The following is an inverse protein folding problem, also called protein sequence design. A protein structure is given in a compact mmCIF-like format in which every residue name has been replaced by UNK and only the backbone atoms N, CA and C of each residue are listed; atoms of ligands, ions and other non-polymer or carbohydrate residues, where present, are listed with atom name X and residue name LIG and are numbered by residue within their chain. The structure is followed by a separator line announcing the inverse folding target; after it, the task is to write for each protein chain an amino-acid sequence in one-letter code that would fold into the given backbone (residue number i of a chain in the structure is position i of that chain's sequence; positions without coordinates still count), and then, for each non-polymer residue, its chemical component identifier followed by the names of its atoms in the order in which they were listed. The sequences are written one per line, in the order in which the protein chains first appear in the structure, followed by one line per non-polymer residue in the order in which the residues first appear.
data_IF_945333552253
#
_entry.id   IF_945333552253
#
_cell.length_a   1.000
_cell.length_b   1.000
_cell.length_c   1.000
_cell.angle_alpha   90.00
_cell.angle_beta   90.00
_cell.angle_gamma   90.00
#
_symmetry.space_group_name_H-M   'P 1'
#
loop_
_entity.id
_entity.type
_entity.pdbx_description
1 polymer ?
#
# COMPACT_ATOMS: atom_id res chain seq x y z
N UNK A 1 -11.22 12.81 -13.10
CA UNK A 1 -11.49 13.80 -12.35
C UNK A 1 -12.91 13.34 -10.80
N UNK A 2 -14.22 13.61 -11.56
CA UNK A 2 -15.52 13.27 -10.59
C UNK A 2 -14.77 12.08 -9.50
N UNK A 3 -14.66 10.92 -10.36
CA UNK A 3 -14.23 9.27 -9.45
C UNK A 3 -12.80 9.77 -8.29
N UNK A 4 -11.84 10.50 -8.93
CA UNK A 4 -10.89 10.09 -8.12
C UNK A 4 -11.36 11.02 -7.03
N UNK A 5 -12.11 12.72 -6.89
CA UNK A 5 -12.63 12.95 -5.91
C UNK A 5 -13.65 12.44 -4.98
N UNK A 6 -14.57 11.43 -5.72
CA UNK A 6 -15.26 10.43 -5.17
C UNK A 6 -14.69 9.21 -3.92
N UNK A 7 -13.53 8.65 -4.86
CA UNK A 7 -12.63 7.86 -4.14
C UNK A 7 -11.78 9.19 -3.25
N UNK A 8 -11.31 9.44 -3.10
CA UNK A 8 -10.80 10.36 -2.37
C UNK A 8 -11.34 10.58 -1.15
N UNK A 9 -12.55 11.19 -1.42
CA UNK A 9 -13.53 11.44 0.12
C UNK A 9 -13.96 10.23 0.53
N UNK A 10 -13.80 8.77 0.15
CA UNK A 10 -14.30 7.77 0.56
C UNK A 10 -12.58 6.98 1.34
N UNK A 11 -11.23 7.85 1.93
CA UNK A 11 -10.52 7.67 2.06
C UNK A 11 -10.77 8.44 3.62
N UNK A 12 -10.87 9.35 3.86
CA UNK A 12 -11.84 10.40 4.78
C UNK A 12 -11.90 9.70 6.04
N UNK A 13 -13.13 9.49 5.77
CA UNK A 13 -13.47 8.17 7.05
C UNK A 13 -12.66 7.48 7.69
N UNK A 14 -11.85 6.36 6.50
CA UNK A 14 -11.17 5.13 7.02
C UNK A 14 -9.93 6.02 7.71
N UNK A 15 -9.21 7.09 6.62
CA UNK A 15 -7.85 7.72 7.65
C UNK A 15 -8.47 8.14 8.81
N UNK A 16 -9.74 8.46 9.71
CA UNK A 16 -10.30 9.31 10.30
C UNK A 16 -10.35 8.44 11.62
N UNK A 17 -10.56 7.14 10.97
CA UNK A 17 -10.87 6.23 11.90
C UNK A 17 -9.25 5.57 12.22
N UNK A 18 -8.33 5.33 11.85
CA UNK A 18 -7.44 4.76 11.46
C UNK A 18 -6.19 5.94 12.78
N UNK A 19 -6.64 7.48 12.61
CA UNK A 19 -5.43 8.25 13.19
C UNK A 19 -6.58 8.15 15.02
N UNK A 20 -7.55 7.92 15.06
CA UNK A 20 -8.46 7.81 16.17
C UNK A 20 -8.07 6.62 16.68
N UNK A 21 -7.81 5.05 15.97
CA UNK A 21 -6.94 4.08 16.68
C UNK A 21 -5.70 3.97 16.89
N UNK A 22 -4.86 5.14 16.52
CA UNK A 22 -3.58 5.48 16.80
C UNK A 22 -3.39 5.86 17.89
N UNK A 23 -4.02 7.29 17.78
CA UNK A 23 -4.25 8.09 19.49
C UNK A 23 -5.14 7.23 20.66
N UNK A 24 -5.98 6.88 20.28
CA UNK A 24 -6.29 5.81 21.52
C UNK A 24 -5.74 5.08 22.04
N UNK A 25 -4.71 4.38 21.25
CA UNK A 25 -3.50 3.43 21.14
C UNK A 25 -2.71 4.04 22.04
N UNK A 26 -2.65 5.43 21.63
CA UNK A 26 -1.30 6.13 22.72
C UNK A 26 -1.86 6.86 23.40
N UNK A 27 -3.33 7.08 23.78
CA UNK A 27 -3.49 7.45 25.14
C UNK A 27 -3.86 6.26 26.42
N UNK A 28 -3.58 5.21 25.70
CA UNK A 28 -3.55 3.80 26.63
C UNK A 28 -2.81 3.05 26.60
N UNK A 29 -1.73 3.48 26.18
CA UNK A 29 -0.13 2.97 25.99
C UNK A 29 0.32 2.33 27.45
N UNK A 30 -0.01 1.65 28.01
CA UNK A 30 0.16 0.86 28.99
C UNK A 30 0.87 -0.89 28.93
N UNK A 31 1.49 -1.16 29.82
CA UNK A 31 2.49 -2.72 29.39
C UNK A 31 0.85 -3.73 29.12
N UNK A 32 0.02 -3.56 29.87
CA UNK A 32 -0.73 -4.84 29.09
C UNK A 32 -1.18 -4.48 27.60
N UNK A 33 -1.23 -3.66 27.29
CA UNK A 33 -1.53 -3.06 25.80
C UNK A 33 -0.32 -3.27 24.77
N UNK A 34 0.90 -2.69 25.26
CA UNK A 34 2.19 -3.00 24.33
C UNK A 34 2.40 -4.24 24.23
N UNK A 35 2.27 -5.76 25.07
CA UNK A 35 2.35 -6.75 25.28
C UNK A 35 1.03 -7.59 23.97
N UNK A 36 -0.03 -7.11 24.07
CA UNK A 36 -1.00 -7.36 23.36
C UNK A 36 -0.92 -7.29 22.17
N UNK A 37 -0.54 -6.16 21.61
CA UNK A 37 0.29 -5.51 20.10
C UNK A 37 1.35 -6.18 19.76
N UNK A 38 2.47 -6.76 20.72
CA UNK A 38 3.70 -7.91 20.39
C UNK A 38 3.28 -8.94 19.91
N UNK A 39 2.20 -9.38 20.52
CA UNK A 39 1.54 -10.14 20.15
C UNK A 39 0.70 -10.52 18.51
N UNK A 40 0.10 -9.51 18.46
CA UNK A 40 -0.90 -9.56 17.30
C UNK A 40 -0.42 -9.28 16.33
N UNK A 41 1.21 -8.63 16.23
CA UNK A 41 2.05 -8.56 15.21
C UNK A 41 2.81 -9.74 14.65
N UNK A 42 2.74 -10.80 15.47
CA UNK A 42 3.05 -12.12 15.03
C UNK A 42 2.50 -12.96 14.14
N UNK A 43 0.84 -12.52 14.09
CA UNK A 43 -0.18 -12.69 12.80
C UNK A 43 -0.33 -11.58 12.16
N UNK A 44 0.38 -10.59 12.07
CA UNK A 44 0.30 -9.43 11.34
C UNK A 44 0.52 -9.58 10.02
N UNK A 45 1.43 -10.24 9.10
CA UNK A 45 1.17 -10.30 7.69
C UNK A 45 -0.03 -11.12 7.23
N UNK A 46 -0.77 -12.01 8.13
CA UNK A 46 -1.93 -13.14 7.71
C UNK A 46 -2.94 -11.71 7.53
N UNK A 47 -3.12 -11.23 8.57
CA UNK A 47 -4.19 -10.02 8.67
C UNK A 47 -4.15 -9.03 7.61
N UNK A 48 -2.71 -8.78 7.66
CA UNK A 48 -2.35 -7.28 6.78
C UNK A 48 -2.87 -7.96 5.22
N UNK A 49 -2.06 -9.03 4.71
CA UNK A 49 -2.84 -9.89 3.37
C UNK A 49 -4.22 -10.28 3.10
N UNK A 50 -4.96 -10.50 4.24
CA UNK A 50 -6.63 -10.49 4.05
C UNK A 50 -7.28 -9.25 4.17
N UNK A 51 -6.34 -8.10 4.57
CA UNK A 51 -6.97 -6.42 4.89
C UNK A 51 -6.85 -6.43 3.51
N UNK A 52 -5.40 -6.26 3.06
CA UNK A 52 -5.25 -5.97 1.28
C UNK A 52 -5.80 -6.16 0.38
N UNK A 53 -6.81 -7.54 0.45
CA UNK A 53 -7.52 -8.31 -0.43
C UNK A 53 -8.66 -7.29 -0.74
N UNK A 54 -9.28 -6.85 -0.19
CA UNK A 54 -10.19 -5.77 0.14
C UNK A 54 -10.17 -4.44 -0.58
N UNK A 55 -11.04 -4.25 -1.71
CA UNK A 55 -10.71 -3.28 -2.86
C UNK A 55 -10.63 -2.21 -2.16
N UNK A 56 -9.69 -1.05 -1.29
CA UNK A 56 -10.06 -0.02 -0.93
C UNK A 56 -9.29 0.39 -0.53
N UNK A 57 -8.47 1.05 -1.22
CA UNK A 57 -7.04 2.14 -1.13
C UNK A 57 -6.81 3.04 0.60
N UNK A 58 -8.02 2.87 0.83
CA UNK A 58 -8.08 3.33 2.42
C UNK A 58 -6.89 2.57 3.10
N UNK A 59 -7.23 1.02 3.09
CA UNK A 59 -6.09 -0.16 4.06
C UNK A 59 -4.49 -0.14 3.72
N UNK A 60 -4.30 0.38 2.68
CA UNK A 60 -2.75 0.67 2.59
C UNK A 60 -2.14 1.50 3.38
N UNK A 61 -3.61 2.64 3.17
CA UNK A 61 -3.20 4.08 3.63
C UNK A 61 -2.86 4.23 5.48
N UNK A 62 -3.91 3.09 5.54
CA UNK A 62 -4.35 2.88 7.08
C UNK A 62 -2.31 1.81 7.68
N UNK A 63 -2.46 1.20 6.97
CA UNK A 63 -1.36 0.39 6.85
C UNK A 63 -0.16 1.18 7.17
N UNK A 64 0.21 1.97 6.27
CA UNK A 64 1.62 2.88 6.75
C UNK A 64 1.21 3.85 7.57
N UNK A 65 0.11 4.15 8.03
CA UNK A 65 0.04 4.98 8.77
C UNK A 65 0.34 4.00 10.32
N UNK A 66 -0.28 2.72 10.57
CA UNK A 66 -0.22 1.85 11.99
C UNK A 66 1.85 1.75 11.97
N UNK A 67 2.07 1.49 10.56
CA UNK A 67 3.65 1.46 10.29
C UNK A 67 4.25 2.12 10.48
N UNK A 68 4.32 3.65 10.69
CA UNK A 68 4.78 4.42 11.06
C UNK A 68 4.73 5.06 12.54
N UNK A 69 3.22 4.28 13.09
CA UNK A 69 3.35 4.40 14.32
C UNK A 69 3.85 3.39 15.32
N UNK A 70 4.41 2.73 14.65
CA UNK A 70 4.92 0.82 15.54
C UNK A 70 4.30 0.25 16.04
N UNK A 71 2.76 0.50 15.05
CA UNK A 71 1.71 -0.92 15.72
C UNK A 71 1.87 -2.17 14.77
N UNK A 72 2.37 -2.35 13.58
CA UNK A 72 2.75 -2.69 12.78
C UNK A 72 4.21 -3.31 12.41
N UNK A 73 4.40 -4.30 11.75
CA UNK A 73 5.77 -4.68 11.47
C UNK A 73 6.20 -4.53 10.03
N UNK A 74 7.38 -4.41 9.46
CA UNK A 74 7.81 -4.11 7.80
C UNK A 74 7.03 -5.47 6.90
N UNK A 75 6.98 -6.29 7.83
CA UNK A 75 6.53 -7.50 6.64
C UNK A 75 4.81 -7.49 6.65
N UNK A 76 4.25 -6.63 7.86
CA UNK A 76 2.50 -6.88 7.93
C UNK A 76 2.45 -5.11 6.52
N UNK A 77 2.80 -4.62 6.47
CA UNK A 77 3.25 -3.54 5.40
C UNK A 77 3.11 -3.87 4.38
N UNK A 78 4.80 -4.64 4.13
CA UNK A 78 4.81 -5.13 2.46
C UNK A 78 3.68 -6.52 2.39
N UNK A 79 3.36 -7.16 3.19
CA UNK A 79 1.76 -8.07 2.81
C UNK A 79 1.05 -6.82 2.64
N UNK A 80 0.58 -5.98 3.27
CA UNK A 80 -0.62 -5.32 2.77
C UNK A 80 -0.65 -4.66 1.31
N UNK A 81 0.58 -4.22 1.09
CA UNK A 81 0.97 -3.84 -0.21
C UNK A 81 0.96 -4.62 -1.41
N UNK A 82 1.17 -5.74 -0.77
CA UNK A 82 1.15 -6.87 -2.00
C UNK A 82 0.29 -7.48 -2.11
N UNK A 83 -0.74 -7.27 -1.46
CA UNK A 83 -2.30 -7.76 -1.60
C UNK A 83 -3.25 -6.75 -2.03
N UNK A 84 -2.86 -5.45 -2.44
CA UNK A 84 -3.72 -4.81 -2.39
C UNK A 84 -4.22 -4.43 -4.16
N UNK A 85 -4.80 -4.67 -4.54
CA UNK A 85 -5.31 -4.76 -6.31
C UNK A 85 -6.87 -4.45 -6.13
N UNK A 86 -6.88 -2.88 -5.90
CA UNK A 86 -8.28 -2.31 -5.17
C UNK A 86 -9.13 -1.78 -6.75
N UNK A 87 -8.30 -1.84 -8.16
CA UNK A 87 -9.45 -1.47 -9.12
C UNK A 87 -8.77 -2.88 -10.08
N UNK A 88 -7.57 -3.36 -10.06
CA UNK A 88 -7.60 -4.67 -10.94
C UNK A 88 -8.60 -5.03 -11.31
N UNK A 89 -9.37 -5.99 -9.99
CA UNK A 89 -10.61 -6.67 -9.83
C UNK A 89 -11.83 -6.05 -10.28
N UNK A 90 -11.78 -4.58 -10.25
CA UNK A 90 -13.59 -3.98 -10.99
C UNK A 90 -13.45 -3.72 -12.41
N UNK A 91 -12.24 -3.57 -12.77
CA UNK A 91 -11.81 -3.55 -14.35
C UNK A 91 -12.11 -4.45 -15.29
N UNK A 92 -11.17 -6.06 -14.54
CA UNK A 92 -11.12 -7.48 -14.96
C UNK A 92 -12.87 -7.77 -15.01
N UNK A 93 -13.80 -7.13 -14.09
CA UNK A 93 -15.11 -7.92 -14.08
C UNK A 93 -15.48 -7.40 -15.72
N UNK A 94 -15.25 -5.48 -15.67
CA UNK A 94 -15.91 -4.93 -16.52
C UNK A 94 -15.66 -5.54 -17.99
N UNK A 95 -14.37 -6.18 -18.23
CA UNK A 95 -13.86 -6.92 -19.68
C UNK A 95 -14.42 -8.32 -19.68
N UNK A 96 -15.36 -8.51 -18.66
CA UNK A 96 -15.62 -10.15 -18.72
C UNK A 96 -14.66 -11.54 -18.83
N UNK A 97 -13.29 -10.79 -18.14
CA UNK A 97 -12.59 -11.96 -17.93
C UNK A 97 -12.81 -13.11 -17.21
N UNK A 98 -12.49 -14.28 -17.32
CA UNK A 98 -13.08 -15.71 -16.29
C UNK A 98 -13.16 -15.71 -15.23
N UNK A 99 -14.11 -15.48 -14.17
CA UNK A 99 -14.17 -15.35 -12.86
C UNK A 99 -12.91 -16.34 -11.94
N UNK A 100 -12.60 -17.74 -12.49
CA UNK A 100 -11.82 -18.28 -12.33
C UNK A 100 -10.02 -17.65 -12.34
N UNK A 101 -9.86 -16.99 -13.52
CA UNK A 101 -8.83 -15.89 -13.23
C UNK A 101 -8.66 -15.03 -12.62
N UNK A 102 -9.91 -14.29 -12.22
CA UNK A 102 -9.57 -13.31 -11.70
C UNK A 102 -9.81 -14.04 -9.79
N UNK A 103 -10.19 -15.53 -9.27
CA UNK A 103 -9.75 -15.86 -7.79
C UNK A 103 -9.01 -16.15 -8.24
N UNK A 104 -8.08 -16.81 -8.90
CA UNK A 104 -6.66 -17.31 -9.10
C UNK A 104 -5.83 -16.36 -8.88
N UNK A 105 -5.28 -14.96 -9.48
CA UNK A 105 -5.13 -13.63 -9.32
C UNK A 105 -4.74 -12.96 -7.42
N UNK A 106 -6.63 -13.14 -7.71
CA UNK A 106 -6.23 -12.72 -6.21
C UNK A 106 -5.84 -13.36 -4.80
N UNK A 107 -6.10 -14.63 -4.70
CA UNK A 107 -5.88 -16.00 -3.94
C UNK A 107 -4.13 -16.00 -4.16
N UNK A 108 -3.14 -15.73 -5.51
CA UNK A 108 -2.21 -15.81 -5.69
C UNK A 108 -1.32 -14.78 -5.11
N UNK A 109 -1.79 -13.94 -5.09
CA UNK A 109 -1.48 -12.39 -4.31
C UNK A 109 -1.36 -12.11 -2.75
N UNK A 110 -3.02 -12.85 -2.46
CA UNK A 110 -2.72 -13.09 -1.04
C UNK A 110 -1.73 -14.05 -0.20
N UNK A 111 -2.01 -15.37 -1.36
CA UNK A 111 -0.81 -16.13 -0.59
C UNK A 111 0.51 -16.00 -0.66
N UNK A 112 1.47 -15.30 -1.87
CA UNK A 112 2.30 -14.46 -1.70
C UNK A 112 2.78 -13.16 -0.94
N UNK A 113 1.82 -12.86 -0.96
CA UNK A 113 1.62 -11.56 0.15
C UNK A 113 2.21 -11.72 1.59
N UNK A 114 1.31 -12.86 2.02
CA UNK A 114 1.93 -13.92 3.46
C UNK A 114 2.91 -14.39 3.42
N UNK A 115 3.76 -15.14 2.45
CA UNK A 115 4.88 -16.19 2.76
C UNK A 115 5.75 -14.69 2.50
N UNK A 116 6.02 -13.59 1.95
CA UNK A 116 6.80 -12.41 1.88
C UNK A 116 6.75 -11.95 3.31
N UNK A 117 5.58 -11.54 3.68
CA UNK A 117 5.48 -10.89 5.12
C UNK A 117 5.78 -11.43 6.11
N UNK A 118 5.64 -12.93 6.25
CA UNK A 118 6.14 -13.70 7.24
C UNK A 118 7.50 -14.17 7.03
N UNK A 119 8.11 -14.25 5.63
CA UNK A 119 9.62 -13.79 5.14
C UNK A 119 10.65 -12.79 5.73
N UNK A 120 10.19 -11.46 5.44
CA UNK A 120 10.71 -10.14 5.72
C UNK A 120 10.98 -10.23 7.58
N UNK A 121 9.21 -11.08 7.79
CA UNK A 121 9.15 -10.82 9.64
C UNK A 121 10.56 -11.77 10.22
N UNK A 122 10.74 -12.96 9.67
CA UNK A 122 11.57 -13.78 9.93
C UNK A 122 13.15 -13.13 9.85
N UNK A 123 13.38 -12.79 8.49
CA UNK A 123 14.49 -12.45 7.87
C UNK A 123 15.12 -11.12 9.12
N UNK A 124 14.35 -10.47 9.45
CA UNK A 124 14.26 -9.11 10.14
C UNK A 124 14.57 -9.12 11.74
N UNK A 125 13.74 -10.69 12.23
CA UNK A 125 14.20 -10.89 13.26
C UNK A 125 15.14 -11.48 13.41
N UNK A 126 15.69 -12.21 12.38
CA UNK A 126 16.95 -13.07 12.59
C UNK A 126 17.99 -12.36 12.53
N UNK A 127 18.28 -11.13 11.51
CA UNK A 127 19.50 -10.16 11.09
C UNK A 127 19.90 -9.06 12.74
N UNK A 128 18.76 -9.29 13.74
CA UNK A 128 19.03 -8.51 14.61
C UNK A 128 19.29 -6.66 14.79
N UNK A 129 18.55 -6.81 13.27
CA UNK A 129 18.51 -5.16 12.91
C UNK A 129 17.27 -4.84 12.73
N UNK A 130 16.89 -3.94 12.86
CA UNK A 130 15.08 -3.43 12.77
C UNK A 130 14.50 -4.08 13.52
N UNK A 131 14.57 -4.43 15.10
CA UNK A 131 13.52 -4.35 15.48
C UNK A 131 13.09 -2.91 15.97
N UNK A 132 11.80 -2.09 15.58
CA UNK A 132 11.58 -0.96 16.34
C UNK A 132 10.72 -1.42 17.50
N UNK A 133 11.28 -0.71 18.59
CA UNK A 133 10.50 -1.05 19.83
C UNK A 133 9.74 -0.19 19.82
N UNK A 134 7.61 -0.96 20.49
CA UNK A 134 7.18 -0.12 20.13
C UNK A 134 7.09 1.17 20.74
N UNK A 135 7.19 2.23 20.05
CA UNK A 135 8.10 3.65 20.24
C UNK A 135 6.16 4.30 19.97
N UNK A 136 5.42 4.00 20.50
CA UNK A 136 3.86 4.40 20.51
C UNK A 136 4.30 6.35 20.94
N UNK A 137 5.16 6.65 21.95
CA UNK A 137 5.50 7.46 22.18
C UNK A 137 5.70 9.04 21.34
N UNK A 138 6.02 8.38 20.31
CA UNK A 138 6.41 9.83 18.98
C UNK A 138 5.61 9.89 17.82
N UNK A 139 4.25 9.38 18.06
CA UNK A 139 3.46 10.24 17.27
C UNK A 139 2.93 11.70 17.57
N UNK A 140 3.26 12.35 18.44
CA UNK A 140 2.36 13.75 19.24
C UNK A 140 4.03 14.48 19.07
N UNK A 141 4.58 13.68 19.12
CA UNK A 141 5.95 14.61 19.54
C UNK A 141 6.67 15.65 17.63
N UNK A 142 5.82 15.11 16.87
CA UNK A 142 6.52 15.52 15.81
C UNK A 142 5.78 16.28 14.59
N UNK A 143 4.07 16.63 14.60
CA UNK A 143 4.01 17.74 14.54
C UNK A 143 4.25 18.95 15.55
N UNK A 144 4.47 19.94 14.73
CA UNK A 144 3.90 21.62 15.87
C UNK A 144 2.30 21.65 16.35
N UNK A 145 1.92 20.79 16.64
CA UNK A 145 0.25 20.93 16.90
C UNK A 145 0.77 21.27 18.08
N UNK A 146 0.22 22.59 18.50
CA UNK A 146 -0.15 23.13 20.11
C UNK A 146 -0.64 22.17 21.15
N UNK A 147 -0.47 20.40 20.84
CA UNK A 147 -1.12 19.51 21.72
C UNK A 147 -1.20 19.97 23.24
N UNK A 148 0.21 20.63 23.61
CA UNK A 148 -0.15 20.79 25.03
C UNK A 148 -1.65 21.67 25.67
N UNK A 149 -2.26 22.35 24.70
CA UNK A 149 -3.48 23.08 25.05
C UNK A 149 -4.59 22.36 24.69
N UNK A 150 -4.57 21.23 24.16
CA UNK A 150 -5.78 20.72 23.89
C UNK A 150 -6.24 18.86 24.73
N UNK A 151 -7.13 19.13 25.62
CA UNK A 151 -7.46 17.55 26.40
C UNK A 151 -8.26 16.87 25.24
N UNK A 152 -8.00 15.92 24.33
CA UNK A 152 -9.04 15.17 24.25
C UNK A 152 -8.10 14.50 22.66
N UNK A 153 -8.48 12.93 22.74
CA UNK A 153 -8.38 12.43 21.24
C UNK A 153 -8.71 12.86 19.99
N UNK A 154 -9.87 13.20 20.07
CA UNK A 154 -10.53 13.07 18.87
C UNK A 154 -9.80 15.00 18.15
N UNK A 155 -9.09 15.52 18.59
CA UNK A 155 -8.92 17.29 17.71
C UNK A 155 -7.54 16.69 16.95
N UNK A 156 -6.74 16.02 17.92
CA UNK A 156 -5.31 15.91 17.27
C UNK A 156 -5.60 14.86 15.65
N UNK A 157 -6.51 13.61 16.17
CA UNK A 157 -6.93 12.53 15.18
C UNK A 157 -7.58 13.46 13.80
N UNK A 158 -8.53 14.48 14.23
CA UNK A 158 -8.96 15.36 13.10
C UNK A 158 -7.47 16.42 12.52
N UNK A 159 -6.91 16.60 13.09
CA UNK A 159 -6.06 17.64 12.28
C UNK A 159 -5.43 16.69 11.54
N UNK A 160 -4.43 15.62 12.59
CA UNK A 160 -3.87 14.48 11.60
C UNK A 160 -4.18 14.08 10.44
N UNK A 161 -5.63 13.74 10.22
CA UNK A 161 -6.40 13.01 9.53
C UNK A 161 -6.44 14.21 8.12
N UNK A 162 -7.01 15.62 8.56
CA UNK A 162 -6.76 16.89 7.15
C UNK A 162 -5.62 17.18 7.12
N UNK A 163 -4.68 17.02 7.21
CA UNK A 163 -3.32 17.28 7.07
C UNK A 163 -3.00 16.44 5.81
N UNK A 164 -2.94 15.01 6.28
CA UNK A 164 -2.75 13.94 5.01
C UNK A 164 -3.26 13.88 4.62
N UNK A 165 -4.82 13.86 4.29
CA UNK A 165 -5.85 14.03 3.51
C UNK A 165 -5.41 15.17 2.07
N UNK A 166 -5.57 16.49 2.66
CA UNK A 166 -4.95 17.32 1.87
C UNK A 166 -3.64 17.03 1.03
N UNK A 167 -2.46 16.70 1.59
CA UNK A 167 -1.31 16.16 1.03
C UNK A 167 -1.68 15.25 0.14
N UNK A 168 -2.45 14.13 0.50
CA UNK A 168 -3.07 13.16 -0.57
C UNK A 168 -3.80 13.95 -1.86
N UNK A 169 -4.62 14.33 -2.07
CA UNK A 169 -5.42 15.23 -2.70
C UNK A 169 -4.60 16.11 -3.42
N UNK A 170 -3.88 16.62 -3.16
CA UNK A 170 -2.88 17.74 -3.74
C UNK A 170 -1.60 16.62 -4.84
N UNK A 171 -1.13 15.70 -4.17
CA UNK A 171 -0.51 14.61 -5.17
C UNK A 171 -0.97 13.36 -6.03
N UNK A 172 -1.90 13.39 -5.66
CA UNK A 172 -2.50 12.37 -6.52
C UNK A 172 -3.29 12.72 -7.52
N UNK A 173 -3.70 14.05 -6.79
CA UNK A 173 -4.84 14.93 -8.11
C UNK A 173 -2.95 15.36 -9.00
N UNK A 174 -2.46 15.81 -8.97
CA UNK A 174 -1.28 16.58 -9.33
C UNK A 174 -0.50 14.82 -10.48
N UNK A 175 -0.71 13.86 -9.83
CA UNK A 175 -0.43 12.97 -10.76
C UNK A 175 -1.32 12.03 -11.98
N UNK A 176 -2.74 12.42 -11.25
CA UNK A 176 -4.06 12.28 -11.81
C UNK A 176 -4.09 13.23 -13.68
N UNK A 177 -3.59 14.24 -12.94
CA UNK A 177 -3.76 15.66 -14.15
C UNK A 177 -2.40 14.97 -15.39
N UNK A 178 -1.17 15.27 -14.46
CA UNK A 178 -0.07 14.18 -15.41
C UNK A 178 -0.44 13.39 -16.43
N UNK A 179 -1.09 12.23 -15.74
CA UNK A 179 -1.52 11.30 -16.33
C UNK A 179 -2.70 11.36 -17.66
N UNK A 180 -3.47 12.07 -17.48
CA UNK A 180 -4.13 12.35 -18.45
C UNK A 180 -4.02 13.34 -19.17
N UNK A 181 -2.90 14.24 -19.29
CA UNK A 181 -1.93 15.06 -20.68
C UNK A 181 -1.03 14.15 -20.72
N UNK A 182 -0.37 13.17 -19.98
CA UNK A 182 0.66 12.83 -21.00
C UNK A 182 0.85 11.00 -20.81
N UNK A 183 -0.48 10.44 -20.36
CA UNK A 183 -0.03 8.91 -19.92
C UNK A 183 -0.27 8.59 -21.14
N UNK A 184 -1.40 8.65 -21.90
CA UNK A 184 -1.93 7.67 -22.88
C UNK A 184 -0.96 7.02 -23.77
N UNK A 185 0.24 8.24 -24.51
CA UNK A 185 1.05 8.30 -25.22
C UNK A 185 2.29 7.49 -24.94
N UNK A 186 2.90 8.05 -23.83
CA UNK A 186 3.78 7.36 -22.92
C UNK A 186 3.71 5.75 -22.12
N UNK A 187 2.33 5.03 -21.96
CA UNK A 187 2.03 3.96 -21.53
C UNK A 187 2.15 2.62 -23.16
N UNK A 188 1.57 3.23 -24.50
CA UNK A 188 1.64 2.57 -25.49
C UNK A 188 2.94 2.54 -26.19
N UNK A 189 3.88 3.56 -26.28
CA UNK A 189 5.11 3.26 -26.58
C UNK A 189 6.39 2.40 -26.01
N UNK A 190 5.93 2.00 -24.13
CA UNK A 190 6.35 0.74 -23.76
C UNK A 190 6.68 -0.05 -24.22
N UNK A 191 7.29 -1.17 -24.67
CA UNK A 191 6.80 -2.30 -25.13
C UNK A 191 7.05 -3.08 -23.83
N UNK A 192 6.32 -3.62 -23.36
CA UNK A 192 5.42 -4.88 -22.13
C UNK A 192 5.23 -5.58 -22.23
N UNK A 193 5.53 -6.26 -23.89
CA UNK A 193 5.37 -7.30 -24.54
C UNK A 193 6.50 -8.44 -24.56
N UNK A 194 7.69 -7.50 -23.61
CA UNK A 194 9.08 -8.59 -23.92
C UNK A 194 8.97 -9.28 -22.57
N UNK A 195 9.58 -10.59 -22.34
CA UNK A 195 9.65 -11.61 -21.19
C UNK A 195 11.07 -10.13 -20.45
N UNK A 196 11.16 -10.46 -19.01
CA UNK A 196 11.50 -9.99 -18.46
C UNK A 196 11.70 -8.46 -18.57
N UNK A 197 12.13 -7.73 -19.68
CA UNK A 197 11.96 -6.36 -20.00
C UNK A 197 10.75 -6.07 -19.27
N UNK A 198 9.87 -6.34 -19.98
CA UNK A 198 8.30 -5.98 -19.63
C UNK A 198 7.54 -5.98 -18.31
N UNK A 199 7.92 -7.22 -17.57
CA UNK A 199 8.28 -7.11 -16.19
C UNK A 199 9.35 -5.78 -14.88
N UNK A 200 9.83 -5.68 -15.82
CA UNK A 200 10.33 -4.45 -14.80
C UNK A 200 10.26 -2.73 -14.98
N UNK A 201 10.04 -3.21 -16.49
CA UNK A 201 8.84 -1.63 -17.26
C UNK A 201 7.58 -1.61 -16.17
N UNK A 202 6.90 -2.76 -16.39
CA UNK A 202 5.58 -2.37 -15.65
C UNK A 202 5.96 -2.35 -13.94
N UNK A 203 6.45 -2.92 -13.32
CA UNK A 203 6.59 -3.16 -11.89
C UNK A 203 6.76 -1.16 -11.63
N UNK A 204 8.08 -1.07 -12.36
CA UNK A 204 8.54 0.76 -12.39
C UNK A 204 7.05 1.35 -12.37
N UNK A 205 6.41 0.91 -13.40
CA UNK A 205 5.28 2.07 -13.52
C UNK A 205 4.18 1.84 -12.55
N UNK A 206 3.96 0.67 -11.73
CA UNK A 206 3.31 0.23 -10.76
C UNK A 206 3.65 0.86 -9.52
N UNK A 207 4.66 1.17 -9.49
CA UNK A 207 4.76 2.20 -8.14
C UNK A 207 4.89 3.20 -8.03
N UNK A 208 3.88 3.73 -9.02
CA UNK A 208 3.22 5.41 -9.47
C UNK A 208 1.96 4.97 -8.31
N UNK A 209 1.76 5.92 -7.09
CA UNK A 209 0.81 5.51 -6.39
C UNK A 209 -0.20 6.75 -6.93
N UNK A 210 -0.69 5.93 -8.11
CA UNK A 210 -2.22 5.88 -8.19
C UNK A 210 -3.42 4.93 -8.87
N UNK A 211 -4.38 5.02 -8.71
CA UNK A 211 -5.37 3.74 -9.00
C UNK A 211 -5.55 3.71 -10.85
N UNK A 212 -4.85 5.53 -11.19
CA UNK A 212 -5.23 5.45 -12.90
C UNK A 212 -4.36 4.19 -13.56
N UNK A 213 -3.17 3.67 -12.90
CA UNK A 213 -1.97 3.28 -13.63
C UNK A 213 -2.53 1.58 -13.58
N UNK A 214 -3.21 1.29 -12.50
CA UNK A 214 -3.96 -0.11 -12.67
C UNK A 214 -4.45 -0.74 -13.15
N UNK A 215 -5.42 0.82 -13.43
CA UNK A 215 -6.33 0.67 -14.53
C UNK A 215 -6.43 0.46 -16.01
N UNK A 216 -5.07 1.42 -16.65
CA UNK A 216 -4.33 1.27 -17.24
C UNK A 216 -3.78 0.08 -17.90
N UNK A 217 -2.82 -0.58 -16.77
CA UNK A 217 -2.54 -1.91 -17.34
C UNK A 217 -3.00 -3.01 -17.14
N UNK A 218 -4.73 -3.54 -16.86
CA UNK A 218 -5.26 -3.61 -16.87
C UNK A 218 -6.50 -4.07 -18.34
N UNK A 219 -6.11 -2.84 -18.67
CA UNK A 219 -6.84 -2.72 -20.31
C UNK A 219 -5.70 -3.37 -20.86
N UNK A 220 -4.48 -2.75 -20.71
CA UNK A 220 -3.42 -3.01 -22.26
C UNK A 220 -3.35 -4.49 -22.21
N UNK A 221 -3.81 -5.34 -20.93
CA UNK A 221 -3.50 -6.77 -20.65
C UNK A 221 -4.26 -7.00 -21.59
N UNK A 222 -5.82 -6.34 -21.57
CA UNK A 222 -7.06 -6.95 -22.17
C UNK A 222 -6.88 -7.12 -23.36
N UNK A 223 -6.07 -5.97 -24.46
CA UNK A 223 -5.38 -5.43 -25.26
C UNK A 223 -4.68 -6.45 -26.17
N UNK A 224 -4.30 -7.54 -25.00
CA UNK A 224 -3.04 -8.59 -25.67
C UNK A 224 -1.25 -7.46 -25.84
N UNK A 225 -1.11 -6.31 -25.28
CA UNK A 225 -0.31 -5.54 -25.35
C UNK A 225 0.72 -5.59 -24.18
N UNK A 226 -0.10 -6.25 -23.44
CA UNK A 226 0.94 -6.37 -21.84
C UNK A 226 0.99 -7.48 -21.78
N UNK A 227 2.00 -8.72 -21.23
CA UNK A 227 1.47 -10.18 -20.68
C UNK A 227 1.26 -10.29 -19.18
N UNK A 228 0.66 -11.45 -18.86
CA UNK A 228 0.30 -12.03 -17.51
C UNK A 228 1.54 -11.31 -16.54
N UNK A 229 2.20 -11.69 -16.66
CA UNK A 229 3.73 -11.59 -16.02
C UNK A 229 3.88 -9.60 -15.57
N UNK A 230 3.85 -9.20 -16.75
CA UNK A 230 3.52 -7.58 -16.25
C UNK A 230 2.66 -6.74 -15.82
N UNK A 231 1.41 -7.31 -16.01
CA UNK A 231 0.56 -7.20 -14.62
C UNK A 231 0.13 -7.28 -13.31
N UNK A 232 1.11 -8.43 -13.45
CA UNK A 232 1.16 -9.06 -11.93
C UNK A 232 2.67 -8.47 -11.38
N UNK A 233 3.70 -7.89 -12.31
CA UNK A 233 4.56 -7.03 -11.71
C UNK A 233 4.26 -6.19 -11.12
N UNK A 234 3.28 -5.19 -12.06
CA UNK A 234 2.68 -3.94 -11.93
C UNK A 234 1.88 -4.24 -10.56
N UNK A 235 1.05 -4.82 -10.75
CA UNK A 235 0.16 -4.85 -9.07
C UNK A 235 0.54 -5.13 -8.26
N UNK A 236 1.85 -6.06 -7.92
CA UNK A 236 2.55 -6.13 -6.75
C UNK A 236 3.35 -5.04 -6.45
N UNK A 237 4.02 -4.30 -7.48
CA UNK A 237 4.75 -3.17 -7.29
C UNK A 237 4.13 -2.52 -6.88
N UNK A 238 2.28 -2.05 -6.73
CA UNK A 238 1.45 -1.16 -6.96
C UNK A 238 0.58 -1.18 -5.69
N UNK A 239 1.71 -0.23 -4.70
CA UNK A 239 1.14 -0.33 -3.10
C UNK A 239 -0.22 0.88 -2.75
N UNK A 240 -1.23 1.10 -4.18
CA UNK A 240 -1.64 2.50 -4.20
C UNK A 240 -1.28 3.53 -3.38
N UNK A 241 -2.16 4.36 -2.68
CA UNK A 241 -1.83 5.25 -1.61
C UNK A 241 -0.99 5.22 -0.52
N UNK A 242 -0.77 4.15 -0.08
CA UNK A 242 -0.03 3.43 1.11
C UNK A 242 1.52 4.23 1.00
N UNK A 243 1.79 4.08 -0.25
CA UNK A 243 3.30 4.32 -0.06
C UNK A 243 3.66 6.14 -0.19
N UNK A 244 2.72 6.54 -0.40
CA UNK A 244 2.25 8.28 -0.59
C UNK A 244 2.39 8.42 0.99
N UNK A 245 1.41 8.16 1.49
CA UNK A 245 0.93 7.84 3.02
C UNK A 245 2.72 7.58 4.00
N UNK A 246 3.10 6.50 3.56
CA UNK A 246 4.52 5.89 4.21
C UNK A 246 5.39 6.71 4.03
N UNK A 247 5.66 7.75 3.52
CA UNK A 247 6.46 9.01 2.66
C UNK A 247 6.38 9.95 3.77
N UNK A 248 5.22 10.37 3.69
CA UNK A 248 4.75 11.26 4.56
C UNK A 248 4.09 11.42 5.89
N UNK A 249 4.14 10.11 6.48
CA UNK A 249 4.59 9.76 8.07
C UNK A 249 5.59 9.35 8.98
N UNK A 250 6.44 8.26 7.94
CA UNK A 250 7.50 8.07 8.07
C UNK A 250 8.46 8.83 7.77
N UNK A 251 9.64 9.64 8.82
CA UNK A 251 10.59 10.64 8.78
C UNK A 251 11.60 9.67 8.30
N UNK A 252 11.79 7.92 7.98
CA UNK A 252 13.26 7.92 7.95
C UNK A 252 13.19 7.46 6.44
N UNK A 253 13.67 8.70 5.80
CA UNK A 253 13.79 8.04 4.32
C UNK A 253 14.29 6.85 4.01
N UNK A 254 15.37 6.65 4.63
CA UNK A 254 16.18 5.33 4.59
C UNK A 254 15.39 4.02 4.06
N UNK A 255 14.60 3.82 5.71
CA UNK A 255 13.47 2.51 5.66
C UNK A 255 12.94 3.31 4.39
N UNK A 256 11.90 3.83 4.14
CA UNK A 256 11.01 4.18 3.36
C UNK A 256 11.44 3.72 1.98
N UNK A 257 12.84 3.89 2.20
CA UNK A 257 13.30 3.22 0.41
C UNK A 257 13.73 2.06 0.35
N UNK A 258 13.65 1.84 1.58
CA UNK A 258 14.53 0.22 1.47
C UNK A 258 13.21 -0.47 1.36
N UNK A 259 11.89 -0.13 2.27
CA UNK A 259 10.49 -1.01 2.26
C UNK A 259 10.24 -0.85 0.34
N UNK A 260 10.25 0.61 -0.03
CA UNK A 260 10.12 0.80 -1.23
C UNK A 260 10.74 -0.73 -2.55
N UNK A 261 11.96 -0.36 -2.29
CA UNK A 261 13.03 -1.30 -2.53
C UNK A 261 12.43 -2.52 -2.81
N UNK A 262 12.11 -3.32 -1.68
CA UNK A 262 11.72 -4.60 -1.55
C UNK A 262 10.46 -4.73 -2.13
N UNK A 263 9.54 -3.96 -1.64
CA UNK A 263 8.29 -4.47 -3.18
C UNK A 263 8.68 -4.60 -4.25
N UNK A 264 9.53 -3.27 -4.60
CA UNK A 264 9.94 -3.23 -5.88
C UNK A 264 10.24 -4.71 -6.91
N UNK A 265 11.01 -4.91 -5.82
CA UNK A 265 12.22 -6.35 -6.24
C UNK A 265 11.22 -7.45 -6.20
N UNK A 266 10.66 -7.69 -4.84
CA UNK A 266 9.66 -8.89 -4.67
C UNK A 266 8.43 -8.86 -5.29
N UNK A 267 7.89 -7.47 -6.21
CA UNK A 267 6.75 -7.73 -6.85
C UNK A 267 7.25 -7.84 -8.38
N UNK A 268 8.34 -7.28 -8.66
CA UNK A 268 8.55 -7.83 -10.22
C UNK A 268 9.43 -9.37 -9.90
N UNK A 269 9.36 -9.74 -9.40
CA UNK A 269 10.63 -11.18 -9.25
C UNK A 269 8.97 -12.44 -9.07
N UNK A 270 8.22 -12.04 -7.75
CA UNK A 270 6.86 -12.49 -8.13
C UNK A 270 5.85 -12.25 -9.26
N UNK A 271 5.96 -10.91 -9.83
CA UNK A 271 5.18 -10.64 -11.58
C UNK A 271 5.81 -11.94 -12.46
N UNK A 272 6.64 -11.82 -12.39
CA UNK A 272 7.81 -12.93 -13.23
C UNK A 272 7.52 -14.18 -13.03
N UNK A 273 7.67 -14.93 -11.50
CA UNK A 273 7.44 -16.24 -11.53
C UNK A 273 5.40 -16.27 -11.38
N UNK A 274 4.77 -15.54 -11.07
CA UNK A 274 3.26 -15.70 -11.71
C UNK A 274 2.55 -15.88 -12.40
N UNK A 275 3.75 -14.48 -13.43
CA UNK A 275 3.25 -14.83 -14.69
C UNK A 275 3.29 -15.94 -15.97
N UNK A 276 4.37 -17.41 -15.37
CA UNK A 276 4.51 -18.46 -15.96
C UNK A 276 3.30 -18.93 -15.37
N UNK A 277 2.40 -18.80 -14.50
CA UNK A 277 1.38 -19.81 -13.79
C UNK A 277 0.01 -19.31 -13.83
N UNK A 278 0.07 -18.08 -14.63
CA UNK A 278 -1.47 -17.84 -15.38
C UNK A 278 -1.40 -17.63 -16.76
#
# INVERSE_FOLDING_TARGET
MIDFIKETLLLLPFLFVTYLVLEAIEAHAGGALERSLERAKSVGPLAGALAGAIPQCGVSAAAASLYAGGVVTVGTLVAVFLSTSDELIPVLISKQVPAALMVKIVAVKVAAAIAVGFSLNGILAFARHIRRPVAVHDLCAHSHCGCHEHKGILVPALIHTAEIFIFIVIVSGSIELAMHCFGEDCLQSLRLNTPILGELVAGLVGLIPNCAVSVAGAELYCKGAMSAGALMASSFAGSGLGLLVLFRTNRNLKENLAILAVVYVVGVALGWLTGHLI
#
